data_IF_313162978603
#
_entry.id   IF_313162978603
#
_cell.length_a   1.000
_cell.length_b   1.000
_cell.length_c   1.000
_cell.angle_alpha   90.00
_cell.angle_beta   90.00
_cell.angle_gamma   90.00
#
_symmetry.space_group_name_H-M   'P 1'
#
loop_
_entity.id
_entity.type
_entity.pdbx_description
1 polymer ?
#
# COMPACT_ATOMS: atom_id res chain seq x y z
N UNK A 1 13.03 -5.95 5.18
CA UNK A 1 13.10 -6.53 3.51
C UNK A 1 12.63 -5.49 2.93
N UNK A 2 11.42 -4.86 2.99
CA UNK A 2 10.71 -3.99 2.18
C UNK A 2 11.49 -2.43 2.14
N UNK A 3 12.30 -2.15 2.64
CA UNK A 3 13.78 -0.88 2.48
C UNK A 3 14.49 -1.65 2.01
N UNK A 4 15.07 -2.49 1.96
CA UNK A 4 15.80 -3.68 1.03
C UNK A 4 15.89 -3.42 -0.51
N UNK A 5 14.47 -3.64 -0.66
CA UNK A 5 13.27 -3.72 -2.22
C UNK A 5 13.34 -1.93 -2.48
N UNK A 6 13.54 -1.29 -1.45
CA UNK A 6 13.03 0.09 -2.31
C UNK A 6 14.76 0.80 -2.74
N UNK A 7 15.68 0.22 -2.06
CA UNK A 7 17.49 0.40 -2.16
C UNK A 7 17.37 0.18 -3.54
N UNK A 8 16.83 -0.74 -4.19
CA UNK A 8 17.25 -1.41 -5.54
C UNK A 8 16.27 -0.90 -6.27
N UNK A 9 15.69 -0.08 -5.99
CA UNK A 9 14.46 0.50 -7.35
C UNK A 9 15.73 1.67 -7.82
N UNK A 10 15.42 2.09 -9.44
CA UNK A 10 15.88 3.31 -10.32
C UNK A 10 14.71 4.39 -10.40
N UNK A 11 13.74 3.94 -10.34
CA UNK A 11 12.71 5.46 -10.46
C UNK A 11 12.84 5.99 -9.26
N UNK A 12 11.35 6.72 -9.16
CA UNK A 12 11.49 7.78 -7.59
C UNK A 12 11.16 6.97 -6.74
N UNK A 13 11.66 7.47 -5.87
CA UNK A 13 11.42 6.52 -4.50
C UNK A 13 9.42 6.93 -4.06
N UNK A 14 9.15 5.81 -3.80
CA UNK A 14 7.53 5.42 -3.63
C UNK A 14 7.19 6.14 -2.16
N UNK A 15 6.14 6.88 -2.20
CA UNK A 15 5.51 6.91 -1.18
C UNK A 15 4.50 6.09 -0.62
N UNK A 16 5.19 5.75 0.76
CA UNK A 16 4.24 4.73 1.01
C UNK A 16 2.81 5.18 2.70
N UNK A 17 1.95 4.95 2.30
CA UNK A 17 0.94 5.55 3.10
C UNK A 17 -0.08 4.17 3.50
N UNK A 18 -0.64 3.98 4.51
CA UNK A 18 -1.73 2.58 4.91
C UNK A 18 -3.26 3.55 4.43
N UNK A 19 -4.13 2.60 4.17
CA UNK A 19 -5.49 3.40 4.06
C UNK A 19 -6.19 3.44 5.49
N UNK A 20 -5.28 2.67 6.27
CA UNK A 20 -5.74 3.11 7.76
C UNK A 20 -5.17 3.09 8.87
N UNK A 21 -4.69 4.67 8.97
CA UNK A 21 -3.25 4.89 9.85
C UNK A 21 -3.29 4.59 10.49
N UNK A 22 -4.70 4.57 11.77
CA UNK A 22 -4.27 4.36 13.00
C UNK A 22 -3.88 2.91 13.60
N UNK A 23 -3.30 2.54 14.67
CA UNK A 23 -3.37 1.40 15.18
C UNK A 23 -4.55 0.78 16.03
N UNK A 24 -5.34 -0.19 15.64
CA UNK A 24 -6.77 -0.82 16.15
C UNK A 24 -6.21 -1.93 16.89
N UNK A 25 -6.80 -1.73 18.22
CA UNK A 25 -6.60 -2.80 19.35
C UNK A 25 -8.12 -3.35 19.40
N UNK A 26 -8.07 -4.56 20.30
CA UNK A 26 -9.26 -4.97 20.66
C UNK A 26 -9.90 -4.24 21.92
N UNK A 27 -10.77 -4.61 22.18
CA UNK A 27 -11.88 -3.47 23.31
C UNK A 27 -10.98 -3.97 24.97
N UNK A 28 -10.45 -2.72 25.64
CA UNK A 28 -9.74 -2.79 27.09
C UNK A 28 -8.20 -3.48 26.59
N UNK A 29 -7.98 -3.82 25.78
CA UNK A 29 -6.24 -3.98 25.32
C UNK A 29 -5.71 -3.18 24.57
N UNK A 30 -5.28 -2.08 24.94
CA UNK A 30 -4.63 -1.40 23.79
C UNK A 30 -3.05 -1.84 23.00
N UNK A 31 -2.79 -2.83 24.06
CA UNK A 31 -1.52 -3.36 23.43
C UNK A 31 -1.53 -3.95 22.37
N UNK A 32 -2.32 -4.66 22.07
CA UNK A 32 -2.66 -5.28 20.86
C UNK A 32 -3.38 -5.23 19.81
N UNK A 33 -2.52 -5.42 18.70
CA UNK A 33 -2.94 -4.66 17.38
C UNK A 33 -3.68 -6.17 16.61
N UNK A 34 -4.82 -5.60 16.00
CA UNK A 34 -5.85 -6.68 15.70
C UNK A 34 -6.01 -5.65 14.02
N UNK A 35 -6.27 -6.92 12.99
CA UNK A 35 -6.78 -6.23 11.66
C UNK A 35 -7.71 -5.10 11.42
N UNK A 36 -7.60 -4.25 10.92
CA UNK A 36 -8.50 -3.06 10.80
C UNK A 36 -9.83 -3.59 9.65
N UNK A 37 -11.06 -3.28 10.26
CA UNK A 37 -12.05 -3.53 9.91
C UNK A 37 -12.75 -3.02 8.27
N UNK A 38 -13.10 -3.66 7.59
CA UNK A 38 -13.91 -2.65 6.68
C UNK A 38 -14.35 -1.12 6.74
N UNK A 39 -15.20 -1.26 7.34
CA UNK A 39 -15.41 0.11 7.79
C UNK A 39 -14.56 1.13 8.01
N UNK A 40 -13.46 1.06 9.00
CA UNK A 40 -12.91 2.16 9.44
C UNK A 40 -11.53 1.95 8.21
N UNK A 41 -11.53 1.23 7.96
CA UNK A 41 -10.30 1.16 6.41
C UNK A 41 -11.03 2.30 5.40
N UNK A 42 -12.73 2.54 5.05
CA UNK A 42 -13.35 3.30 4.40
C UNK A 42 -13.08 4.30 5.15
N UNK A 43 -12.84 5.16 6.29
CA UNK A 43 -12.50 6.12 6.68
C UNK A 43 -11.35 6.69 6.33
N UNK A 44 -10.32 5.71 6.31
CA UNK A 44 -9.16 6.09 6.32
C UNK A 44 -8.58 6.82 4.80
N UNK A 45 -9.05 6.31 4.14
CA UNK A 45 -8.50 6.00 2.48
C UNK A 45 -9.10 7.33 1.94
N UNK A 46 -9.47 7.80 2.22
CA UNK A 46 -9.78 9.63 1.08
C UNK A 46 -8.47 10.37 2.08
N UNK A 47 -8.07 9.86 3.11
CA UNK A 47 -6.50 10.78 3.82
C UNK A 47 -5.97 10.18 2.65
N UNK A 48 -5.93 9.07 2.36
CA UNK A 48 -4.69 8.70 1.45
C UNK A 48 -4.80 9.23 -0.21
N UNK A 49 -5.68 9.32 -0.35
CA UNK A 49 -5.98 10.02 -1.72
C UNK A 49 -5.89 11.36 -1.74
N UNK A 50 -6.26 12.01 -0.69
CA UNK A 50 -5.71 13.26 -0.97
C UNK A 50 -3.98 13.98 -0.73
N UNK A 51 -3.61 12.61 -0.21
CA UNK A 51 -2.02 13.17 -0.27
C UNK A 51 -1.88 12.77 -1.79
N UNK A 52 -2.21 11.52 -1.79
CA UNK A 52 -1.42 11.13 -3.61
C UNK A 52 -2.01 12.59 -4.59
N UNK A 53 -3.03 13.01 -3.95
CA UNK A 53 -3.32 14.20 -5.31
C UNK A 53 -2.62 15.19 -4.90
N UNK A 54 -1.70 15.61 -3.46
CA UNK A 54 -1.13 16.34 -3.27
C UNK A 54 0.27 16.51 -3.87
N UNK A 55 0.55 15.36 -3.72
CA UNK A 55 2.15 15.04 -4.43
C UNK A 55 2.09 14.95 -6.02
N UNK A 56 0.50 15.06 -6.77
CA UNK A 56 0.20 14.65 -7.96
C UNK A 56 1.42 12.79 -8.33
N UNK A 57 0.89 12.16 -7.14
CA UNK A 57 0.85 10.85 -7.62
C UNK A 57 0.16 10.48 -8.84
N UNK A 58 0.67 9.65 -9.64
CA UNK A 58 0.22 9.67 -10.76
C UNK A 58 0.28 7.37 -10.78
N UNK A 59 0.65 7.16 -9.98
CA UNK A 59 1.01 5.31 -9.87
C UNK A 59 0.56 4.97 -8.40
N UNK A 60 -1.07 4.29 -8.62
CA UNK A 60 -1.38 4.04 -7.41
C UNK A 60 -0.88 2.69 -7.38
N UNK A 61 -0.16 2.32 -6.05
CA UNK A 61 -0.16 0.96 -6.04
C UNK A 61 -0.70 0.01 -4.95
N UNK A 62 -1.42 -0.90 -4.90
CA UNK A 62 -2.43 -1.80 -3.87
C UNK A 62 -1.67 -3.19 -2.94
N UNK A 63 -0.75 -2.49 -2.09
CA UNK A 63 -0.44 -3.30 -1.32
C UNK A 63 -0.75 -4.44 -0.26
N UNK A 64 -1.74 -5.10 -0.54
CA UNK A 64 -2.33 -6.68 -0.23
C UNK A 64 -3.83 -6.27 -0.16
N UNK A 65 -4.79 -7.09 -0.13
CA UNK A 65 -6.23 -7.06 -0.34
C UNK A 65 -7.20 -6.10 0.00
N UNK A 66 -6.36 -5.92 1.32
CA UNK A 66 -7.29 -4.88 2.27
C UNK A 66 -7.36 -3.41 1.44
N UNK A 67 -5.81 -3.06 1.40
CA UNK A 67 -5.62 -1.80 0.22
C UNK A 67 -6.22 -1.81 -0.98
N UNK A 68 -6.16 -3.38 -1.75
CA UNK A 68 -7.15 -3.60 -2.82
C UNK A 68 -8.72 -3.03 -3.34
N UNK A 69 -9.26 -3.81 -2.25
CA UNK A 69 -10.81 -3.59 -2.00
C UNK A 69 -11.14 -2.26 -1.52
N UNK A 70 -10.36 -1.85 -0.78
CA UNK A 70 -10.49 -0.38 -0.51
C UNK A 70 -10.71 0.72 -1.17
N UNK A 71 -9.70 0.52 -2.29
CA UNK A 71 -9.03 1.45 -3.16
C UNK A 71 -10.23 1.00 -4.53
N UNK A 72 -10.78 0.21 -4.58
CA UNK A 72 -11.78 -0.41 -5.68
C UNK A 72 -12.91 -0.07 -5.09
N UNK A 73 -12.83 0.19 -3.58
CA UNK A 73 -14.72 0.60 -3.32
C UNK A 73 -14.42 2.78 -4.17
N UNK A 74 -13.59 2.88 -4.11
CA UNK A 74 -13.19 4.18 -4.12
C UNK A 74 -13.02 4.98 -5.64
N UNK A 75 -13.25 3.90 -6.48
CA UNK A 75 -12.80 3.95 -7.81
C UNK A 75 -11.73 4.11 -8.46
N UNK A 76 -11.12 3.94 -7.15
CA UNK A 76 -9.15 3.67 -8.07
C UNK A 76 -8.62 2.83 -8.30
N UNK A 77 -8.24 2.99 -10.01
CA UNK A 77 -7.24 2.25 -10.28
C UNK A 77 -6.17 1.85 -9.68
N UNK A 78 -5.70 0.28 -9.14
CA UNK A 78 -4.62 0.48 -8.31
C UNK A 78 -3.64 -0.95 -8.96
N UNK A 79 -2.40 -0.90 -8.97
CA UNK A 79 -1.91 -2.05 -9.55
C UNK A 79 -1.20 -2.98 -8.18
N UNK A 80 -2.07 -4.11 -8.07
CA UNK A 80 -1.74 -5.04 -6.85
C UNK A 80 -0.96 -5.64 -6.51
N UNK A 81 -0.15 -5.70 -5.30
CA UNK A 81 0.36 -6.04 -4.80
C UNK A 81 0.81 -7.21 -3.61
N UNK A 82 0.93 -8.20 -3.97
CA UNK A 82 0.98 -9.17 -2.19
C UNK A 82 1.71 -8.12 -1.31
N UNK A 83 0.94 -8.16 -0.01
CA UNK A 83 1.33 -7.79 1.07
C UNK A 83 2.73 -8.52 1.42
N UNK A 84 4.00 -8.00 2.29
CA UNK A 84 5.03 -8.97 2.37
C UNK A 84 4.99 -9.56 3.86
N UNK A 85 3.97 -9.14 4.53
CA UNK A 85 3.40 -10.32 5.96
C UNK A 85 3.22 -11.42 5.56
N UNK A 86 3.32 -12.21 6.53
CA UNK A 86 2.38 -13.39 6.53
C UNK A 86 3.42 -14.02 5.13
N UNK A 87 4.55 -14.58 5.27
CA UNK A 87 5.35 -15.55 4.20
C UNK A 87 5.62 -14.55 2.44
N UNK A 88 4.87 -13.39 2.10
CA UNK A 88 4.46 -12.68 1.37
C UNK A 88 5.82 -11.66 0.75
N UNK A 89 7.28 -11.73 1.71
CA UNK A 89 7.95 -11.12 1.18
C UNK A 89 8.86 -11.03 0.12
N UNK A 90 8.87 -12.46 0.12
CA UNK A 90 10.13 -12.44 -1.78
C UNK A 90 8.95 -12.09 -2.69
N UNK A 91 7.43 -12.10 -2.52
CA UNK A 91 6.59 -12.27 -3.83
C UNK A 91 6.60 -10.35 -4.42
N UNK A 92 6.14 -10.18 -2.69
CA UNK A 92 6.28 -8.42 -2.81
C UNK A 92 7.31 -7.96 -3.78
N UNK A 93 8.32 -8.28 -3.11
CA UNK A 93 10.00 -7.68 -3.85
C UNK A 93 10.04 -7.93 -5.28
N UNK A 94 9.60 -9.30 -5.51
CA UNK A 94 10.11 -9.29 -6.99
C UNK A 94 8.67 -8.68 -7.70
N UNK A 95 7.36 -8.43 -7.45
CA UNK A 95 6.73 -7.69 -8.18
C UNK A 95 6.75 -6.17 -7.87
N UNK A 96 7.36 -5.76 -7.12
CA UNK A 96 8.03 -4.22 -6.70
C UNK A 96 8.77 -3.94 -7.68
N UNK A 97 10.11 -4.52 -8.14
CA UNK A 97 11.34 -4.78 -8.66
C UNK A 97 10.40 -4.35 -10.84
N UNK A 98 10.00 -5.72 -10.50
CA UNK A 98 9.37 -5.65 -12.00
C UNK A 98 8.40 -4.37 -12.20
N UNK A 99 7.81 -3.68 -11.21
CA UNK A 99 6.69 -2.89 -12.06
C UNK A 99 7.73 -1.21 -12.18
N UNK A 100 9.09 -1.50 -11.74
CA UNK A 100 9.83 -0.69 -11.26
C UNK A 100 10.77 -0.54 -13.09
N UNK A 101 10.67 -1.85 -12.98
CA UNK A 101 11.84 -1.56 -14.65
C UNK A 101 10.64 -1.75 -15.18
N UNK A 102 9.14 -1.93 -15.84
CA UNK A 102 8.43 -1.65 -16.28
C UNK A 102 8.10 -0.35 -17.00
N UNK A 103 7.91 0.64 -15.62
CA UNK A 103 7.94 1.78 -15.75
C UNK A 103 9.22 2.86 -16.04
N UNK A 104 10.32 1.97 -16.19
CA UNK A 104 11.35 2.58 -16.87
C UNK A 104 11.39 2.57 -18.18
N UNK A 105 11.04 1.17 -18.92
CA UNK A 105 10.78 1.16 -20.23
C UNK A 105 9.63 1.56 -20.94
N UNK A 106 8.78 1.98 -20.34
CA UNK A 106 7.68 3.25 -21.40
C UNK A 106 8.24 4.76 -21.26
N UNK A 107 9.44 5.11 -20.63
CA UNK A 107 9.92 6.72 -20.98
C UNK A 107 11.36 6.53 -21.92
#
# INVERSE_FOLDING_TARGET
MVWRTVTALRGPLPMFWPVYPNHPHESGRPATNRAPRAAVIAEGTPIALAMAAAFRITTIVAVGRKAQGSLVRNAVQAIPLRHPAQGGARIFATQLVQLDEEAQSET
#
